data_IF_436893525634
#
_entry.id   IF_436893525634
#
_cell.length_a   1.000
_cell.length_b   1.000
_cell.length_c   1.000
_cell.angle_alpha   90.00
_cell.angle_beta   90.00
_cell.angle_gamma   90.00
#
_symmetry.space_group_name_H-M   'P 1'
#
loop_
_entity.id
_entity.type
_entity.pdbx_description
1 polymer ?
#
# COMPACT_ATOMS: atom_id res chain seq x y z
N UNK A 1 15.89 32.22 -13.19
CA UNK A 1 14.45 32.34 -12.85
C UNK A 1 14.41 32.28 -10.89
N UNK A 2 13.16 33.61 -10.81
CA UNK A 2 12.92 33.52 -9.50
C UNK A 2 12.33 32.33 -8.38
N UNK A 3 12.66 31.78 -7.40
CA UNK A 3 12.00 30.29 -7.20
C UNK A 3 10.73 30.75 -6.64
N UNK A 4 9.94 32.00 -6.16
CA UNK A 4 8.71 32.10 -5.88
C UNK A 4 8.00 32.65 -7.45
N UNK A 5 8.39 32.34 -8.29
CA UNK A 5 7.75 32.68 -9.53
C UNK A 5 6.18 31.94 -9.89
N UNK A 6 5.26 32.17 -10.04
CA UNK A 6 3.76 31.10 -9.88
C UNK A 6 4.63 30.16 -10.55
N UNK A 7 4.82 30.05 -12.06
CA UNK A 7 5.08 28.89 -12.89
C UNK A 7 5.88 27.73 -12.26
N UNK A 8 6.94 28.43 -11.59
CA UNK A 8 7.94 27.57 -10.88
C UNK A 8 7.00 26.40 -9.44
N UNK A 9 6.57 27.47 -9.01
CA UNK A 9 5.47 26.70 -8.03
C UNK A 9 4.32 25.93 -8.23
N UNK A 10 3.99 26.25 -9.64
CA UNK A 10 2.69 25.22 -10.61
C UNK A 10 3.50 24.21 -10.75
N UNK A 11 5.08 24.28 -11.31
CA UNK A 11 5.66 22.96 -12.11
C UNK A 11 6.17 21.74 -10.99
N UNK A 12 6.25 22.37 -9.48
CA UNK A 12 7.06 22.16 -7.76
C UNK A 12 5.41 21.11 -7.54
N UNK A 13 4.59 22.11 -7.95
CA UNK A 13 3.66 21.16 -6.68
C UNK A 13 2.97 20.12 -7.90
N UNK A 14 2.66 20.31 -9.61
CA UNK A 14 2.49 19.35 -10.33
C UNK A 14 3.03 17.75 -9.77
N UNK A 15 4.92 17.93 -9.93
CA UNK A 15 5.32 16.63 -9.18
C UNK A 15 5.16 16.29 -8.16
N UNK A 16 4.74 16.88 -7.22
CA UNK A 16 4.20 16.70 -6.09
C UNK A 16 2.71 15.77 -6.04
N UNK A 17 2.14 16.24 -6.81
CA UNK A 17 0.90 15.47 -7.15
C UNK A 17 1.40 14.15 -7.55
N UNK A 18 1.94 14.32 -8.81
CA UNK A 18 2.28 13.07 -9.07
C UNK A 18 3.05 11.93 -8.52
N UNK A 19 4.15 12.45 -7.46
CA UNK A 19 4.25 11.37 -6.83
C UNK A 19 3.35 11.05 -5.83
N UNK A 20 2.53 11.58 -4.86
CA UNK A 20 1.41 11.41 -4.29
C UNK A 20 0.72 10.62 -4.61
N UNK A 21 0.09 11.00 -6.09
CA UNK A 21 -0.75 9.79 -7.00
C UNK A 21 0.08 8.07 -7.31
N UNK A 22 1.62 8.27 -7.28
CA UNK A 22 1.96 7.48 -7.22
C UNK A 22 2.44 6.13 -5.74
N UNK A 23 2.48 6.75 -4.85
CA UNK A 23 2.13 6.12 -3.84
C UNK A 23 0.85 5.72 -3.43
N UNK A 24 -0.53 6.37 -3.73
CA UNK A 24 -1.67 6.13 -3.76
C UNK A 24 -2.06 5.07 -4.20
N UNK A 25 -1.64 5.41 -5.54
CA UNK A 25 -1.91 3.76 -6.43
C UNK A 25 -1.23 2.29 -5.59
N UNK A 26 -0.17 2.42 -5.41
CA UNK A 26 0.04 1.87 -4.11
C UNK A 26 -0.40 0.98 -3.25
N UNK A 27 -0.99 2.17 -2.55
CA UNK A 27 -1.77 1.64 -1.11
C UNK A 27 -3.11 0.54 -1.85
N UNK A 28 -3.66 1.15 -3.33
CA UNK A 28 -4.92 0.78 -3.95
C UNK A 28 -4.22 -0.93 -4.15
N UNK A 29 -3.38 -1.22 -4.92
CA UNK A 29 -3.15 -2.56 -5.36
C UNK A 29 -2.60 -3.52 -3.94
N UNK A 30 -2.09 -2.41 -2.91
CA UNK A 30 -2.00 -3.37 -1.60
C UNK A 30 -3.20 -3.88 -1.07
N UNK A 31 -4.01 -2.71 -1.00
CA UNK A 31 -5.39 -3.20 -0.49
C UNK A 31 -6.12 -4.57 -1.50
N UNK A 32 -6.29 -4.42 -2.35
CA UNK A 32 -6.67 -5.98 -3.37
C UNK A 32 -6.14 -6.73 -3.25
N UNK A 33 -4.68 -7.41 -2.56
CA UNK A 33 -4.29 -8.18 -1.84
C UNK A 33 -4.46 -8.69 -0.50
N UNK A 34 -5.08 -7.62 0.33
CA UNK A 34 -5.89 -8.46 1.76
C UNK A 34 -6.99 -8.87 1.57
N UNK A 35 -6.87 -10.08 2.65
CA UNK A 35 -8.55 -10.61 2.70
C UNK A 35 -9.56 -9.63 3.36
N UNK A 36 -10.40 -10.21 3.44
CA UNK A 36 -11.83 -9.27 4.00
C UNK A 36 -12.47 -8.03 3.34
N UNK A 37 -11.75 -7.36 2.07
CA UNK A 37 -12.04 -6.34 1.86
C UNK A 37 -13.28 -6.31 0.77
N UNK A 38 -14.29 -6.16 1.37
CA UNK A 38 -15.51 -5.56 1.03
C UNK A 38 -15.35 -4.53 0.72
N UNK A 39 -15.71 -3.90 -1.28
CA UNK A 39 -15.58 -3.01 -2.24
C UNK A 39 -16.22 -1.61 -1.62
N UNK A 40 -16.82 -1.91 -0.57
CA UNK A 40 -17.77 -0.80 0.21
C UNK A 40 -16.98 -0.06 1.59
N UNK A 41 -16.31 -0.76 1.88
CA UNK A 41 -15.05 -0.50 3.03
C UNK A 41 -13.65 -0.18 2.65
N UNK A 42 -13.36 1.28 2.22
CA UNK A 42 -11.99 1.55 1.71
C UNK A 42 -11.24 1.88 3.29
N UNK A 43 -10.08 0.83 3.86
CA UNK A 43 -8.95 1.10 5.09
C UNK A 43 -8.25 2.16 4.23
N UNK A 44 -7.84 3.04 5.72
CA UNK A 44 -7.26 4.11 5.68
C UNK A 44 -5.87 3.23 5.45
N UNK A 45 -4.60 4.06 5.43
CA UNK A 45 -3.30 4.11 5.35
C UNK A 45 -2.84 3.18 6.43
N UNK A 46 -3.04 3.45 7.11
CA UNK A 46 -2.32 2.57 8.28
C UNK A 46 -3.09 1.30 8.70
N UNK A 47 -4.34 1.21 8.58
CA UNK A 47 -5.13 0.19 8.30
C UNK A 47 -5.24 -1.07 7.29
N UNK A 48 -4.36 -0.72 6.18
CA UNK A 48 -3.50 -1.17 5.26
C UNK A 48 -2.92 -1.50 5.60
N UNK A 49 -1.64 -0.74 5.68
CA UNK A 49 -0.15 -1.39 6.06
C UNK A 49 -0.44 -2.29 7.70
N UNK A 50 -1.43 -2.35 8.26
CA UNK A 50 -1.44 -3.05 9.52
C UNK A 50 -1.97 -4.47 9.21
N UNK A 51 -3.28 -4.38 7.92
CA UNK A 51 -3.63 -5.32 7.79
C UNK A 51 -2.47 -6.18 6.87
N UNK A 52 -2.06 -5.77 6.05
CA UNK A 52 -0.50 -6.02 5.12
C UNK A 52 0.23 -7.51 6.23
N UNK A 53 0.82 -6.64 7.47
CA UNK A 53 1.56 -7.11 8.35
C UNK A 53 1.32 -8.33 8.80
N UNK A 54 -0.42 -8.08 8.96
CA UNK A 54 -0.87 -9.32 9.92
C UNK A 54 -0.71 -10.41 8.50
N UNK A 55 -1.21 -9.95 7.35
CA UNK A 55 -1.37 -10.84 6.22
C UNK A 55 -0.65 -11.90 5.76
N UNK A 56 0.57 -10.83 5.88
CA UNK A 56 1.81 -11.73 5.60
C UNK A 56 2.39 -12.91 6.52
N UNK A 57 2.27 -12.40 8.10
CA UNK A 57 2.68 -13.30 9.53
C UNK A 57 1.72 -14.53 8.86
N UNK A 58 0.55 -14.69 8.44
CA UNK A 58 -0.18 -15.50 8.36
C UNK A 58 0.13 -16.48 7.28
N UNK A 59 0.31 -15.93 6.42
CA UNK A 59 0.75 -16.81 4.78
C UNK A 59 2.05 -17.16 5.28
N UNK A 60 3.05 -16.61 5.81
CA UNK A 60 4.43 -17.45 6.76
C UNK A 60 4.20 -18.64 7.59
N UNK A 61 3.17 -18.72 8.69
CA UNK A 61 2.26 -19.94 9.08
C UNK A 61 2.30 -20.72 8.66
N UNK A 62 1.15 -20.32 7.59
CA UNK A 62 0.62 -21.48 6.51
C UNK A 62 1.57 -22.11 6.37
N UNK A 63 2.50 -21.38 5.46
CA UNK A 63 3.64 -22.62 4.98
C UNK A 63 3.83 -23.38 5.44
N UNK A 64 4.69 -22.68 6.92
CA UNK A 64 5.62 -23.20 7.70
C UNK A 64 4.70 -24.69 8.47
N UNK A 65 3.27 -24.61 8.46
CA UNK A 65 2.30 -25.93 9.35
C UNK A 65 2.24 -26.78 8.13
N UNK A 66 2.68 -26.74 6.40
CA UNK A 66 2.25 -27.32 5.64
C UNK A 66 3.92 -28.62 5.17
N UNK A 67 4.89 -27.56 5.81
CA UNK A 67 6.10 -28.43 5.39
C UNK A 67 5.94 -29.31 6.74
N UNK A 68 6.13 -28.97 8.02
CA UNK A 68 5.51 -30.04 9.08
C UNK A 68 5.24 -31.10 9.08
N UNK A 69 3.77 -31.02 8.15
CA UNK A 69 2.64 -32.07 7.98
C UNK A 69 3.32 -32.90 6.77
N UNK A 70 4.21 -32.17 5.93
CA UNK A 70 5.00 -33.37 4.76
C UNK A 70 6.04 -34.42 5.31
N UNK A 71 6.88 -33.73 6.27
CA UNK A 71 8.22 -34.57 6.96
C UNK A 71 8.12 -35.57 7.97
N UNK A 72 6.39 -35.49 8.31
CA UNK A 72 5.70 -36.75 8.95
C UNK A 72 5.24 -37.48 8.37
#
# INVERSE_FOLDING_TARGET
>A
ECPFEPAFIQKRNERERQRVKCVNQGYAKLRDHLPGHSADKRLSKVETLRAAIRYIKYLQRLVDMEEDGREG
#
